data_IF_169637060995
#
_entry.id   IF_169637060995
#
_cell.length_a   1.000
_cell.length_b   1.000
_cell.length_c   1.000
_cell.angle_alpha   90.00
_cell.angle_beta   90.00
_cell.angle_gamma   90.00
#
_symmetry.space_group_name_H-M   'P 1'
#
loop_
_entity.id
_entity.type
_entity.pdbx_description
1 polymer ?
#
# COMPACT_ATOMS: atom_id res chain seq x y z
N UNK A 1 2.55 -29.95 -23.55
CA UNK A 1 1.35 -29.09 -23.23
C UNK A 1 1.07 -28.40 -22.07
N UNK A 2 1.24 -29.57 -21.43
CA UNK A 2 1.05 -29.40 -19.60
C UNK A 2 2.45 -28.88 -18.77
N UNK A 3 3.29 -28.53 -19.64
CA UNK A 3 4.54 -27.70 -19.17
C UNK A 3 4.56 -26.55 -19.59
N UNK A 4 3.60 -26.54 -20.77
CA UNK A 4 3.87 -24.72 -20.99
C UNK A 4 2.72 -24.55 -19.99
N UNK A 5 1.38 -25.36 -19.53
CA UNK A 5 0.77 -24.54 -18.78
C UNK A 5 1.00 -24.10 -17.63
N UNK A 6 1.61 -25.41 -16.82
CA UNK A 6 2.69 -25.30 -15.58
C UNK A 6 3.37 -23.60 -15.52
N UNK A 7 4.22 -23.17 -16.76
CA UNK A 7 4.94 -22.47 -16.73
C UNK A 7 4.29 -21.46 -16.60
N UNK A 8 3.60 -21.22 -17.63
CA UNK A 8 2.51 -19.76 -17.53
C UNK A 8 2.03 -19.82 -16.13
N UNK A 9 1.18 -20.76 -15.70
CA UNK A 9 0.61 -20.58 -14.27
C UNK A 9 1.84 -20.52 -13.10
N UNK A 10 2.83 -20.75 -13.32
CA UNK A 10 3.84 -20.43 -12.43
C UNK A 10 4.32 -18.80 -12.53
N UNK A 11 4.51 -18.33 -13.76
CA UNK A 11 4.39 -16.81 -14.00
C UNK A 11 3.59 -16.16 -13.23
N UNK A 12 2.38 -16.77 -13.57
CA UNK A 12 1.23 -15.63 -13.22
C UNK A 12 1.03 -16.04 -11.43
N UNK A 13 1.61 -16.74 -10.73
CA UNK A 13 1.05 -17.04 -9.83
C UNK A 13 2.46 -15.92 -9.10
N UNK A 14 3.82 -16.18 -9.64
CA UNK A 14 4.45 -14.81 -9.16
C UNK A 14 4.63 -13.76 -9.13
N UNK A 15 3.66 -13.14 -10.29
CA UNK A 15 3.09 -12.04 -10.50
C UNK A 15 2.16 -11.46 -9.11
N UNK A 16 1.01 -12.69 -9.19
CA UNK A 16 0.49 -12.17 -8.20
C UNK A 16 0.82 -12.13 -6.81
N UNK A 17 1.94 -12.81 -6.51
CA UNK A 17 2.40 -12.65 -5.46
C UNK A 17 2.83 -11.42 -5.09
N UNK A 18 3.73 -11.05 -6.25
CA UNK A 18 4.13 -9.60 -6.28
C UNK A 18 3.75 -8.54 -5.98
N UNK A 19 2.13 -8.72 -6.97
CA UNK A 19 1.33 -7.71 -7.10
C UNK A 19 0.46 -7.89 -5.42
N UNK A 20 0.47 -8.73 -4.83
CA UNK A 20 0.00 -8.66 -3.37
C UNK A 20 0.63 -8.44 -2.10
N UNK A 21 2.00 -8.21 -2.80
CA UNK A 21 3.05 -7.45 -1.69
C UNK A 21 3.07 -5.92 -1.90
N UNK A 22 3.09 -5.70 -2.87
CA UNK A 22 3.11 -3.85 -3.43
C UNK A 22 1.50 -3.64 -2.62
N UNK A 23 0.27 -4.44 -2.72
CA UNK A 23 -0.68 -3.87 -2.08
C UNK A 23 -0.27 -3.89 -0.55
N UNK A 24 -0.20 -4.77 -0.16
CA UNK A 24 -0.11 -4.75 1.60
C UNK A 24 1.36 -3.43 1.52
N UNK A 25 1.66 -3.25 1.16
CA UNK A 25 3.04 -1.88 1.56
C UNK A 25 2.44 -1.07 1.07
N UNK A 26 1.30 -1.01 0.07
CA UNK A 26 1.28 0.61 -0.53
C UNK A 26 -0.48 0.85 0.89
N UNK A 27 -0.87 -0.30 1.46
CA UNK A 27 -1.79 -0.08 2.67
C UNK A 27 -1.15 0.43 4.13
N UNK A 28 -0.10 0.08 3.87
CA UNK A 28 0.54 -0.10 5.44
C UNK A 28 1.09 1.58 4.90
N UNK A 29 1.33 2.10 3.72
CA UNK A 29 1.79 3.26 3.88
C UNK A 29 0.62 4.19 3.46
N UNK A 30 -0.91 3.98 2.92
CA UNK A 30 -1.83 4.55 3.11
C UNK A 30 -1.86 4.94 4.71
N UNK A 31 -2.43 4.07 5.33
CA UNK A 31 -2.58 4.31 7.01
C UNK A 31 -1.80 4.87 7.23
N UNK A 32 -0.45 4.99 7.34
CA UNK A 32 0.43 5.59 7.73
C UNK A 32 0.48 7.38 7.83
N UNK A 33 0.26 7.53 5.92
CA UNK A 33 -0.13 9.12 5.28
C UNK A 33 -1.10 9.77 6.15
N UNK A 34 -2.26 9.01 6.41
CA UNK A 34 -3.76 8.50 7.04
C UNK A 34 -3.53 9.65 8.30
N UNK A 35 -2.41 8.81 8.81
CA UNK A 35 -2.15 9.42 10.77
C UNK A 35 -1.38 10.70 10.71
N UNK A 36 -0.23 10.72 10.06
CA UNK A 36 0.07 11.93 9.70
C UNK A 36 -0.34 13.08 9.10
N UNK A 37 -1.31 13.01 8.00
CA UNK A 37 -2.11 13.80 7.88
C UNK A 37 -3.53 14.17 8.81
N UNK A 38 -3.83 13.27 9.89
CA UNK A 38 -4.75 13.68 10.78
C UNK A 38 -3.71 14.60 11.91
N UNK A 39 -2.38 14.55 11.90
CA UNK A 39 -1.68 15.30 12.93
C UNK A 39 -1.30 16.79 12.15
N UNK A 40 -0.57 16.63 11.13
CA UNK A 40 -1.17 18.06 10.73
C UNK A 40 -2.33 18.60 10.40
N UNK A 41 -3.31 18.09 10.10
CA UNK A 41 -4.40 18.93 10.10
C UNK A 41 -4.79 19.17 11.45
N UNK A 42 -4.03 18.10 12.44
CA UNK A 42 -4.41 18.79 14.08
C UNK A 42 -3.35 19.76 14.81
N UNK A 43 -2.79 19.65 14.12
CA UNK A 43 -1.22 20.80 14.48
C UNK A 43 -1.53 22.21 13.65
N UNK A 44 -2.14 22.18 12.65
CA UNK A 44 -2.28 23.50 11.74
C UNK A 44 -3.75 24.02 12.30
N UNK A 45 -4.85 23.22 12.57
CA UNK A 45 -5.84 23.95 13.71
C UNK A 45 -5.24 24.60 14.90
N UNK A 46 -4.31 23.73 15.81
CA UNK A 46 -3.87 24.63 16.75
C UNK A 46 -3.07 25.50 16.65
N UNK A 47 -2.45 25.56 15.60
CA UNK A 47 -1.39 26.97 15.36
C UNK A 47 -2.42 28.36 15.02
N UNK A 48 -3.29 27.88 14.54
CA UNK A 48 -4.54 28.54 14.26
C UNK A 48 -5.38 29.27 15.20
N UNK A 49 -5.64 28.48 16.04
CA UNK A 49 -6.33 28.35 16.97
C UNK A 49 -5.57 29.34 18.46
N UNK A 50 -4.51 28.66 18.13
CA UNK A 50 -3.56 28.62 19.56
C UNK A 50 -3.01 30.18 19.66
N UNK A 51 -3.06 31.07 18.52
CA UNK A 51 -2.51 32.37 18.55
C UNK A 51 -3.45 33.16 19.69
#
# INVERSE_FOLDING_TARGET
>A
MSELIKTVVAMLQKEINALREQIEKLNKENKHLKLENRRLKARCKANIYGE
#
